data_IF_347882918218
#
_entry.id   IF_347882918218
#
_cell.length_a   1.000
_cell.length_b   1.000
_cell.length_c   1.000
_cell.angle_alpha   90.00
_cell.angle_beta   90.00
_cell.angle_gamma   90.00
#
_symmetry.space_group_name_H-M   'P 1'
#
loop_
_entity.id
_entity.type
_entity.pdbx_description
1 polymer ?
#
# COMPACT_ATOMS: atom_id res chain seq x y z
N UNK A 1 -37.13 -31.18 73.01
CA UNK A 1 -36.46 -32.25 72.32
C UNK A 1 -37.24 -31.53 70.86
N UNK A 2 -36.15 -30.01 70.27
CA UNK A 2 -36.63 -29.49 69.14
C UNK A 2 -35.40 -30.43 67.76
N UNK A 3 -36.07 -30.77 66.85
CA UNK A 3 -35.44 -31.22 65.90
C UNK A 3 -34.99 -29.81 65.16
N UNK A 4 -33.47 -29.58 65.12
CA UNK A 4 -32.69 -28.98 64.26
C UNK A 4 -32.72 -29.27 62.19
N UNK A 5 -34.05 -28.28 61.87
CA UNK A 5 -33.85 -28.82 60.00
C UNK A 5 -32.79 -28.31 59.71
N UNK A 6 -31.77 -28.93 59.60
CA UNK A 6 -30.63 -28.93 58.67
C UNK A 6 -31.35 -27.70 57.20
N UNK A 7 -30.86 -26.59 56.92
CA UNK A 7 -30.82 -26.07 55.60
C UNK A 7 -29.86 -26.74 54.65
N UNK A 8 -30.57 -26.87 53.44
CA UNK A 8 -29.96 -27.43 52.13
C UNK A 8 -28.57 -26.91 51.52
N UNK A 9 -27.65 -27.51 51.68
CA UNK A 9 -26.50 -26.37 50.75
C UNK A 9 -26.80 -26.08 49.47
N UNK A 10 -26.56 -24.53 49.48
CA UNK A 10 -26.58 -23.61 48.10
C UNK A 10 -25.44 -24.56 47.28
N UNK A 11 -25.94 -24.89 46.21
CA UNK A 11 -24.33 -25.37 45.09
C UNK A 11 -23.68 -24.00 44.64
N UNK A 12 -22.36 -24.59 45.45
CA UNK A 12 -21.99 -23.49 45.05
C UNK A 12 -21.10 -22.79 43.22
N UNK A 13 -21.27 -21.87 42.69
CA UNK A 13 -21.14 -21.94 41.44
C UNK A 13 -19.87 -22.63 40.81
N UNK A 14 -19.82 -23.41 39.57
CA UNK A 14 -18.92 -23.86 39.26
C UNK A 14 -17.61 -22.96 38.52
N UNK A 15 -16.15 -22.61 39.22
CA UNK A 15 -15.09 -22.05 38.82
C UNK A 15 -15.37 -22.21 37.16
N UNK A 16 -16.02 -20.81 36.76
CA UNK A 16 -15.40 -20.79 35.15
C UNK A 16 -14.10 -21.32 34.39
N UNK A 17 -14.14 -22.93 33.94
CA UNK A 17 -12.68 -23.49 33.47
C UNK A 17 -12.18 -22.36 32.82
N UNK A 18 -10.31 -22.00 33.21
CA UNK A 18 -9.58 -21.56 33.18
C UNK A 18 -9.49 -21.72 31.21
N UNK A 19 -10.16 -20.85 30.26
CA UNK A 19 -9.62 -20.74 28.97
C UNK A 19 -8.31 -20.63 28.97
N UNK A 20 -7.44 -21.37 28.25
CA UNK A 20 -6.52 -21.57 28.44
C UNK A 20 -5.98 -19.93 26.94
N UNK A 21 -5.14 -18.82 27.49
CA UNK A 21 -5.25 -17.51 26.93
C UNK A 21 -4.30 -17.77 25.85
N UNK A 22 -4.95 -18.47 24.62
CA UNK A 22 -3.88 -18.40 23.23
C UNK A 22 -3.68 -17.35 23.07
N UNK A 23 -1.81 -17.19 22.81
CA UNK A 23 -0.87 -16.69 22.57
C UNK A 23 -1.52 -15.40 21.07
N UNK A 24 -1.77 -14.35 21.82
CA UNK A 24 -2.07 -13.62 20.79
C UNK A 24 -2.16 -13.59 19.24
N UNK A 25 -0.33 -14.22 18.92
CA UNK A 25 -0.13 -14.47 17.23
C UNK A 25 -0.95 -15.84 16.69
N UNK A 26 -1.73 -17.24 17.72
CA UNK A 26 -1.99 -18.10 17.53
C UNK A 26 -3.89 -16.99 16.73
N UNK A 27 -4.05 -16.45 17.81
CA UNK A 27 -5.69 -15.77 17.38
C UNK A 27 -5.33 -15.21 16.17
N UNK A 28 -4.94 -14.49 16.12
CA UNK A 28 -4.50 -13.73 14.74
C UNK A 28 -4.36 -14.42 13.33
N UNK A 29 -3.45 -15.15 13.11
CA UNK A 29 -3.49 -16.49 11.87
C UNK A 29 -4.65 -17.04 11.92
N UNK A 30 -5.52 -17.09 12.90
CA UNK A 30 -6.42 -18.34 13.04
C UNK A 30 -7.49 -17.31 12.35
N UNK A 31 -8.22 -15.90 12.46
CA UNK A 31 -8.22 -14.70 11.82
C UNK A 31 -8.24 -14.83 10.57
N UNK A 32 -6.81 -14.59 10.69
CA UNK A 32 -6.76 -14.30 9.35
C UNK A 32 -7.24 -15.51 8.07
N UNK A 33 -6.71 -16.91 8.55
CA UNK A 33 -7.12 -17.80 7.80
C UNK A 33 -8.62 -18.04 7.54
N UNK A 34 -9.33 -18.01 8.80
CA UNK A 34 -11.38 -17.79 8.45
C UNK A 34 -11.70 -16.93 7.53
N UNK A 35 -11.18 -15.80 7.32
CA UNK A 35 -11.80 -15.00 6.00
C UNK A 35 -10.86 -15.14 5.02
N UNK A 36 -11.60 -15.60 4.00
CA UNK A 36 -11.05 -15.92 2.14
C UNK A 36 -10.74 -14.79 1.74
N UNK A 37 -11.14 -13.93 1.92
CA UNK A 37 -11.08 -12.54 1.47
C UNK A 37 -9.69 -12.17 1.58
N UNK A 38 -9.02 -12.15 3.09
CA UNK A 38 -7.44 -12.18 3.62
C UNK A 38 -6.87 -12.77 2.80
N UNK A 39 -7.06 -14.27 2.77
CA UNK A 39 -6.38 -15.49 1.85
C UNK A 39 -5.86 -15.27 0.90
N UNK A 40 -6.78 -14.68 -0.21
CA UNK A 40 -7.44 -13.82 -1.45
C UNK A 40 -6.36 -13.41 -1.54
N UNK A 41 -6.36 -11.90 -0.99
CA UNK A 41 -5.32 -10.95 -1.04
C UNK A 41 -3.98 -11.40 -0.55
N UNK A 42 -3.86 -11.82 0.41
CA UNK A 42 -2.46 -12.24 0.86
C UNK A 42 -1.57 -13.23 -0.56
N UNK A 43 -2.58 -13.95 -1.05
CA UNK A 43 -1.98 -15.30 -2.22
C UNK A 43 -1.84 -13.95 -3.56
N UNK A 44 -2.67 -13.18 -3.66
CA UNK A 44 -2.11 -12.36 -4.82
C UNK A 44 -1.42 -11.43 -4.91
N UNK A 45 -1.22 -10.92 -3.29
CA UNK A 45 0.26 -9.55 -3.44
C UNK A 45 1.28 -11.06 -3.09
N UNK A 46 1.33 -12.41 -2.82
CA UNK A 46 2.15 -13.18 -2.74
C UNK A 46 3.14 -13.90 -4.03
N UNK A 47 1.91 -13.64 -5.31
CA UNK A 47 2.05 -13.99 -5.99
C UNK A 47 2.66 -12.90 -6.94
N UNK A 48 2.33 -11.75 -7.00
CA UNK A 48 3.23 -10.53 -7.88
C UNK A 48 4.62 -10.29 -7.22
N UNK A 49 4.61 -10.72 -5.60
CA UNK A 49 6.32 -10.32 -5.12
C UNK A 49 6.81 -11.87 -5.57
N UNK A 50 6.48 -12.98 -6.07
CA UNK A 50 6.98 -13.72 -6.39
C UNK A 50 7.62 -13.45 -8.13
N UNK A 51 6.07 -12.91 -8.69
CA UNK A 51 6.73 -12.60 -9.93
C UNK A 51 7.91 -11.75 -10.30
N UNK A 52 8.06 -10.41 -9.16
CA UNK A 52 8.84 -9.21 -9.02
C UNK A 52 9.79 -9.69 -8.72
N UNK A 53 10.41 -10.79 -7.92
CA UNK A 53 11.49 -11.59 -7.57
C UNK A 53 12.17 -12.27 -8.82
N UNK A 54 10.76 -13.13 -9.40
CA UNK A 54 11.46 -14.38 -10.27
C UNK A 54 11.89 -13.74 -11.66
N UNK A 55 11.15 -12.31 -11.80
CA UNK A 55 11.29 -11.51 -13.54
C UNK A 55 12.81 -11.77 -14.23
N UNK A 56 13.80 -11.82 -13.61
CA UNK A 56 14.93 -12.19 -14.23
C UNK A 56 15.09 -13.83 -14.61
N UNK A 57 14.31 -14.70 -14.29
CA UNK A 57 14.17 -16.27 -14.86
C UNK A 57 12.83 -16.43 -15.60
N UNK A 58 11.86 -15.20 -15.19
CA UNK A 58 10.28 -15.50 -15.97
C UNK A 58 10.45 -15.06 -17.39
N UNK A 59 11.06 -13.80 -17.44
CA UNK A 59 12.07 -12.84 -18.54
C UNK A 59 12.64 -11.76 -18.66
N UNK A 60 13.67 -12.87 -19.06
CA UNK A 60 15.14 -12.94 -19.59
C UNK A 60 15.76 -11.51 -19.62
N UNK A 61 16.06 -10.50 -19.25
CA UNK A 61 16.63 -9.54 -19.46
C UNK A 61 17.29 -9.41 -20.91
N UNK A 62 17.45 -8.79 -21.89
CA UNK A 62 18.04 -8.80 -23.25
C UNK A 62 18.70 -7.64 -23.44
N UNK A 63 18.89 -6.48 -22.39
CA UNK A 63 19.15 -5.06 -22.51
C UNK A 63 20.24 -5.25 -21.41
N UNK A 64 21.22 -4.06 -21.06
CA UNK A 64 21.93 -3.56 -20.31
C UNK A 64 21.33 -3.33 -19.10
N UNK A 65 19.58 -2.29 -19.28
CA UNK A 65 19.02 -2.18 -18.25
C UNK A 65 17.82 -3.25 -18.26
N UNK A 66 17.79 -3.79 -16.79
CA UNK A 66 16.46 -5.13 -17.58
C UNK A 66 15.05 -4.43 -17.20
N UNK A 67 14.52 -3.51 -17.07
CA UNK A 67 14.19 -2.54 -17.35
C UNK A 67 13.01 -2.11 -18.49
N UNK A 68 14.00 -2.12 -19.51
CA UNK A 68 13.95 -1.49 -20.49
C UNK A 68 13.38 -2.88 -20.97
N UNK A 69 12.08 -2.71 -21.84
CA UNK A 69 11.47 -3.85 -22.74
C UNK A 69 11.83 -4.35 -23.94
N UNK A 70 12.69 -5.59 -24.49
CA UNK A 70 13.09 -5.45 -25.34
C UNK A 70 11.66 -5.63 -26.78
N UNK A 71 12.40 -4.73 -27.92
CA UNK A 71 10.99 -4.57 -29.05
C UNK A 71 11.67 -5.51 -30.30
N UNK A 72 11.16 -5.99 -31.43
CA UNK A 72 11.29 -6.90 -32.47
C UNK A 72 10.93 -6.06 -33.43
N UNK A 73 11.79 -5.23 -33.87
CA UNK A 73 12.05 -4.33 -35.26
C UNK A 73 10.92 -3.50 -34.94
N UNK A 74 10.11 -2.62 -35.66
CA UNK A 74 9.08 -1.05 -35.81
C UNK A 74 7.59 -1.93 -36.73
N UNK A 75 7.04 -1.84 -35.86
CA UNK A 75 5.47 -2.02 -36.86
C UNK A 75 4.41 -1.21 -36.37
N UNK A 76 4.04 -0.16 -37.02
CA UNK A 76 2.56 0.26 -37.00
C UNK A 76 1.71 -0.31 -36.11
N UNK A 77 1.27 -1.66 -36.37
CA UNK A 77 0.22 -2.06 -36.07
C UNK A 77 1.01 -2.96 -34.52
N UNK A 78 0.27 -3.31 -33.39
CA UNK A 78 0.41 -4.10 -31.89
C UNK A 78 -0.30 -5.56 -33.19
N UNK A 79 1.18 -6.42 -32.42
CA UNK A 79 1.01 -7.91 -33.34
C UNK A 79 0.29 -8.55 -31.81
N UNK A 80 -1.07 -9.29 -32.24
CA UNK A 80 -1.78 -10.08 -30.99
C UNK A 80 -0.73 -11.01 -30.43
N UNK A 81 -1.43 -11.66 -29.24
CA UNK A 81 -0.99 -12.94 -28.90
C UNK A 81 -0.41 -14.40 -29.02
N UNK A 82 0.62 -15.15 -29.47
CA UNK A 82 1.34 -15.85 -30.90
C UNK A 82 2.78 -16.13 -30.29
N UNK A 83 3.28 -17.16 -30.78
CA UNK A 83 4.82 -17.92 -30.68
C UNK A 83 5.73 -16.66 -30.29
N UNK A 84 6.14 -16.50 -29.24
CA UNK A 84 7.38 -15.36 -29.12
C UNK A 84 7.12 -14.31 -28.49
N UNK A 85 5.61 -13.91 -27.90
CA UNK A 85 4.89 -12.67 -27.46
C UNK A 85 3.34 -13.14 -26.52
N UNK A 86 3.61 -13.90 -26.09
CA UNK A 86 2.66 -14.38 -24.82
C UNK A 86 1.04 -13.75 -25.39
N UNK A 87 1.60 -12.33 -24.60
CA UNK A 87 0.71 -11.18 -24.60
C UNK A 87 0.48 -10.36 -25.35
N UNK A 88 0.94 -10.70 -26.63
CA UNK A 88 1.18 -9.77 -27.97
C UNK A 88 2.32 -8.74 -27.66
N UNK A 89 1.92 -7.58 -28.74
CA UNK A 89 3.01 -6.41 -28.15
C UNK A 89 2.39 -5.19 -28.25
N UNK A 90 2.97 -4.23 -28.05
CA UNK A 90 2.78 -2.50 -28.25
C UNK A 90 2.63 -2.45 -29.76
N UNK A 91 2.08 -0.98 -30.14
CA UNK A 91 2.52 -0.37 -31.07
C UNK A 91 3.86 -0.28 -31.70
N UNK A 92 4.62 0.22 -30.85
CA UNK A 92 6.11 0.12 -31.37
C UNK A 92 6.78 -1.38 -31.17
N UNK A 93 6.20 -2.62 -31.17
CA UNK A 93 6.64 -3.80 -30.92
C UNK A 93 6.95 -4.35 -29.47
N UNK A 94 6.91 -3.36 -28.45
CA UNK A 94 7.69 -3.93 -27.55
C UNK A 94 6.75 -5.15 -26.76
N UNK A 95 7.11 -6.10 -26.03
CA UNK A 95 6.85 -7.33 -25.57
C UNK A 95 5.56 -6.63 -24.40
N UNK A 96 4.62 -7.59 -24.52
CA UNK A 96 3.28 -6.95 -23.30
C UNK A 96 4.01 -8.02 -22.23
N UNK A 97 4.09 -9.00 -22.44
CA UNK A 97 4.39 -9.92 -21.18
C UNK A 97 5.89 -9.94 -20.63
N UNK A 98 6.82 -9.33 -21.23
CA UNK A 98 8.04 -9.21 -20.20
C UNK A 98 7.18 -7.90 -19.77
N UNK A 99 6.88 -6.46 -20.41
CA UNK A 99 6.25 -5.46 -19.63
C UNK A 99 5.57 -5.87 -18.22
N UNK A 100 5.03 -6.45 -18.56
CA UNK A 100 4.09 -7.07 -17.38
C UNK A 100 4.70 -7.48 -16.32
N UNK A 101 5.88 -8.70 -16.60
CA UNK A 101 6.22 -9.04 -15.51
C UNK A 101 7.32 -7.87 -14.69
N UNK A 102 8.14 -7.68 -15.59
CA UNK A 102 9.14 -6.40 -14.92
C UNK A 102 8.53 -4.94 -14.45
N UNK A 103 7.34 -4.68 -15.03
CA UNK A 103 6.28 -3.95 -14.62
C UNK A 103 5.91 -4.39 -12.78
N UNK A 104 5.82 -5.70 -12.47
CA UNK A 104 5.57 -5.79 -11.63
C UNK A 104 6.79 -5.43 -10.29
N UNK A 105 7.45 -5.58 -10.60
CA UNK A 105 9.07 -5.41 -9.97
C UNK A 105 8.85 -3.53 -9.68
N UNK A 106 9.02 -3.04 -11.32
CA UNK A 106 8.41 -1.43 -10.63
C UNK A 106 7.32 -0.99 -9.72
N UNK A 107 6.39 -1.45 -10.06
CA UNK A 107 5.24 -1.59 -8.69
C UNK A 107 5.41 -1.74 -7.67
N UNK A 108 5.97 -2.78 -7.09
CA UNK A 108 6.73 -2.44 -5.96
C UNK A 108 7.59 -2.08 -5.48
N UNK A 109 8.10 -1.55 -5.87
CA UNK A 109 9.54 -0.14 -6.20
C UNK A 109 8.85 0.56 -5.68
N UNK A 110 8.41 1.91 -6.64
CA UNK A 110 7.56 2.44 -6.08
C UNK A 110 6.45 2.76 -5.14
N UNK A 111 6.05 1.76 -4.90
CA UNK A 111 5.21 1.87 -4.08
C UNK A 111 5.86 1.48 -2.69
N UNK A 112 6.43 0.87 -2.49
CA UNK A 112 7.31 1.02 -0.92
C UNK A 112 8.15 2.59 -1.08
N UNK A 113 8.98 2.67 -2.06
CA UNK A 113 9.70 3.97 -1.66
C UNK A 113 9.16 4.86 -1.39
N UNK A 114 7.57 5.09 -2.03
CA UNK A 114 6.80 5.96 -2.05
C UNK A 114 6.05 5.81 -0.14
N UNK A 115 5.51 4.78 -0.10
CA UNK A 115 5.39 4.66 1.47
C UNK A 115 6.20 4.82 2.22
N UNK A 116 7.56 4.43 2.12
CA UNK A 116 8.69 4.49 2.95
C UNK A 116 9.19 5.84 3.37
N UNK A 117 8.93 6.68 2.41
CA UNK A 117 9.06 8.40 2.41
C UNK A 117 8.26 8.92 3.43
N UNK A 118 6.96 8.55 2.56
CA UNK A 118 6.18 9.15 3.70
C UNK A 118 5.26 8.56 4.84
N UNK A 119 5.69 7.45 5.37
CA UNK A 119 6.05 6.94 6.63
C UNK A 119 6.90 7.99 7.68
N UNK A 120 8.28 7.56 6.95
CA UNK A 120 9.79 8.39 7.93
C UNK A 120 9.41 9.43 7.90
N UNK A 121 8.52 10.46 7.34
CA UNK A 121 7.94 11.55 7.49
C UNK A 121 7.45 12.20 8.23
N UNK A 122 6.18 11.13 8.18
CA UNK A 122 5.30 11.31 9.28
C UNK A 122 5.33 11.05 10.61
N UNK A 123 6.42 10.08 10.85
CA UNK A 123 7.27 9.31 12.40
C UNK A 123 7.75 10.75 12.24
N UNK A 124 8.47 11.53 11.96
CA UNK A 124 9.08 12.62 12.31
C UNK A 124 7.93 14.39 12.51
N UNK A 125 7.07 14.68 11.66
CA UNK A 125 6.69 15.77 11.68
C UNK A 125 5.04 15.33 12.44
N UNK A 126 4.78 14.30 12.46
CA UNK A 126 3.23 13.76 13.07
C UNK A 126 3.94 13.52 14.77
N UNK A 127 5.09 13.57 14.93
CA UNK A 127 5.51 13.01 16.25
C UNK A 127 5.89 14.04 17.00
N UNK A 128 6.29 15.12 16.17
CA UNK A 128 6.94 16.22 16.76
C UNK A 128 5.43 17.02 17.13
N UNK A 129 5.01 17.50 15.94
CA UNK A 129 3.42 18.03 16.29
C UNK A 129 2.39 17.80 17.32
N UNK A 130 2.11 16.33 17.63
CA UNK A 130 0.95 15.66 18.20
C UNK A 130 1.40 15.47 19.61
N UNK A 131 3.02 15.14 19.90
CA UNK A 131 3.67 15.30 21.17
C UNK A 131 3.78 16.79 21.89
N UNK A 132 4.22 17.54 21.33
CA UNK A 132 4.84 18.86 21.82
C UNK A 132 3.25 19.71 21.42
N UNK A 133 2.90 19.90 20.66
CA UNK A 133 1.44 20.30 20.34
C UNK A 133 2.19 21.86 19.84
N UNK A 134 1.03 23.18 20.48
CA UNK A 134 1.39 24.55 20.27
C UNK A 134 1.69 25.18 19.24
N UNK A 135 2.35 26.15 18.73
CA UNK A 135 3.55 26.38 17.86
C UNK A 135 4.19 25.64 16.85
N UNK A 136 4.63 24.61 16.87
CA UNK A 136 5.07 23.37 16.27
C UNK A 136 3.99 22.80 15.44
N UNK A 137 2.89 22.35 16.27
CA UNK A 137 2.15 21.30 16.30
C UNK A 137 1.02 22.84 14.88
N UNK A 138 0.78 23.59 15.44
CA UNK A 138 0.11 25.12 14.24
C UNK A 138 1.17 24.60 12.72
N UNK A 139 2.31 25.51 12.62
CA UNK A 139 3.06 25.13 11.71
C UNK A 139 2.97 24.07 10.88
N UNK A 140 3.24 22.75 11.29
CA UNK A 140 2.77 21.56 10.83
C UNK A 140 1.67 21.54 10.32
N UNK A 141 0.37 21.57 10.81
CA UNK A 141 -0.64 21.33 10.12
C UNK A 141 -0.94 22.49 9.39
N UNK A 142 -0.58 23.71 9.72
CA UNK A 142 -0.93 24.49 8.34
C UNK A 142 0.06 24.17 6.47
N UNK A 143 1.23 24.03 6.93
CA UNK A 143 1.84 23.12 5.91
C UNK A 143 1.48 21.93 5.57
N UNK A 144 0.98 20.83 6.34
CA UNK A 144 -0.31 20.13 5.98
C UNK A 144 -1.26 20.37 4.94
N UNK A 145 -2.18 21.27 5.69
CA UNK A 145 -3.23 21.61 5.02
C UNK A 145 -3.06 22.09 3.31
N UNK A 146 -1.60 22.81 3.55
CA UNK A 146 -1.87 23.94 1.74
C UNK A 146 -1.73 22.57 0.81
N UNK A 147 -0.66 21.56 1.57
CA UNK A 147 -1.20 20.25 0.33
C UNK A 147 -2.02 19.62 -0.14
N UNK A 148 -2.80 19.40 0.76
CA UNK A 148 -4.33 18.74 0.98
C UNK A 148 -5.06 19.45 0.82
N UNK A 149 -5.42 20.70 0.35
CA UNK A 149 -5.81 21.63 -0.35
C UNK A 149 -6.17 21.69 -2.27
N UNK A 150 -4.89 20.64 -2.72
CA UNK A 150 -4.38 20.66 -4.10
C UNK A 150 -5.34 19.20 -4.31
N UNK A 151 -5.76 18.73 -5.60
CA UNK A 151 -5.55 17.56 -5.85
C UNK A 151 -4.66 16.99 -6.07
N UNK A 152 -4.49 15.96 -5.28
CA UNK A 152 -3.24 14.64 -4.97
C UNK A 152 -2.40 14.39 -6.84
N UNK A 153 -3.52 14.18 -7.54
CA UNK A 153 -2.48 13.47 -9.37
C UNK A 153 -2.25 15.01 -9.67
N UNK A 154 -2.64 16.39 -9.80
CA UNK A 154 -2.77 17.25 -10.14
C UNK A 154 -1.39 17.66 -9.79
N UNK A 155 -1.16 17.81 -8.70
CA UNK A 155 -0.22 18.37 -7.67
C UNK A 155 0.93 17.45 -8.15
N UNK A 156 1.29 15.95 -8.62
CA UNK A 156 2.02 15.21 -8.70
C UNK A 156 2.44 15.65 -10.29
N UNK A 157 1.85 15.90 -11.54
CA UNK A 157 1.39 16.09 -12.35
C UNK A 157 2.39 17.30 -12.60
N UNK A 158 2.18 18.37 -11.89
CA UNK A 158 2.84 19.94 -11.71
C UNK A 158 4.57 19.30 -11.29
N UNK A 159 4.31 18.74 -10.16
CA UNK A 159 5.59 18.53 -9.88
C UNK A 159 6.77 17.70 -10.72
N UNK A 160 6.03 16.91 -11.21
CA UNK A 160 6.96 16.23 -12.41
C UNK A 160 7.00 16.94 -13.77
N UNK A 161 6.39 17.98 -14.48
CA UNK A 161 6.25 18.75 -14.95
C UNK A 161 7.91 19.67 -15.04
N UNK A 162 7.56 20.10 -13.40
CA UNK A 162 9.21 20.96 -13.33
C UNK A 162 10.07 20.24 -13.51
N UNK A 163 10.30 18.64 -12.45
CA UNK A 163 11.26 17.88 -12.30
C UNK A 163 11.45 16.82 -13.74
N UNK A 164 11.24 16.99 -14.48
CA UNK A 164 11.54 16.36 -15.96
C UNK A 164 10.66 14.99 -15.38
N UNK A 165 10.47 14.53 -17.06
CA UNK A 165 10.12 12.80 -16.75
C UNK A 165 11.14 11.70 -16.33
N UNK A 166 10.73 11.18 -15.56
CA UNK A 166 11.43 10.28 -14.90
C UNK A 166 10.61 8.64 -14.09
N UNK A 167 11.16 8.06 -13.80
CA UNK A 167 10.67 6.85 -12.52
C UNK A 167 11.11 7.48 -11.19
N UNK A 168 12.08 8.17 -11.09
CA UNK A 168 12.56 8.53 -9.74
C UNK A 168 11.94 9.84 -9.58
N UNK A 169 11.70 11.00 -10.52
CA UNK A 169 10.79 12.05 -10.10
C UNK A 169 9.58 11.85 -10.43
N UNK A 170 8.81 11.18 -10.87
CA UNK A 170 7.50 10.34 -10.32
C UNK A 170 7.08 10.03 -8.89
N UNK A 171 8.49 9.02 -8.54
CA UNK A 171 8.22 9.05 -7.04
C UNK A 171 8.46 9.90 -6.03
N UNK A 172 9.40 11.02 -6.40
CA UNK A 172 9.54 12.15 -5.45
C UNK A 172 8.48 12.74 -5.56
N UNK A 173 7.62 13.27 -6.72
CA UNK A 173 6.51 13.81 -6.45
C UNK A 173 5.26 13.24 -6.10
N UNK A 174 5.07 12.04 -5.92
CA UNK A 174 3.91 11.08 -5.12
C UNK A 174 4.48 11.04 -3.61
N UNK A 175 5.34 11.06 -3.60
CA UNK A 175 5.96 10.98 -2.01
C UNK A 175 5.61 12.32 -1.26
N UNK A 176 5.77 13.37 -2.26
CA UNK A 176 5.56 14.75 -1.64
C UNK A 176 4.20 14.99 -1.48
N UNK A 177 3.28 14.68 -2.68
CA UNK A 177 1.56 14.35 -2.70
C UNK A 177 0.79 13.44 -1.28
N UNK A 178 1.71 12.91 -0.74
CA UNK A 178 0.85 11.25 0.35
C UNK A 178 1.79 12.13 1.57
N UNK A 179 3.05 12.28 1.89
CA UNK A 179 3.01 12.46 2.98
C UNK A 179 2.15 13.32 4.23
N UNK A 180 1.16 14.52 3.67
CA UNK A 180 0.50 14.79 4.54
C UNK A 180 -0.46 14.17 5.03
N UNK A 181 -1.21 13.23 4.93
CA UNK A 181 -2.17 12.35 4.52
C UNK A 181 -1.50 11.21 6.09
N UNK A 182 -0.54 10.82 6.45
CA UNK A 182 0.15 10.15 6.74
C UNK A 182 0.22 11.07 7.97
N UNK A 183 1.18 12.15 7.99
CA UNK A 183 1.29 13.27 8.87
C UNK A 183 0.10 13.41 9.98
N UNK A 184 -0.59 13.95 9.48
CA UNK A 184 -2.21 14.19 10.23
C UNK A 184 -2.63 13.01 10.86
N UNK A 185 -2.75 11.74 10.21
CA UNK A 185 -3.05 10.38 10.64
C UNK A 185 -2.52 10.25 12.13
N UNK A 186 -0.84 10.24 12.09
CA UNK A 186 0.01 9.71 13.32
C UNK A 186 0.07 11.56 14.20
N UNK A 187 -0.06 12.54 14.15
CA UNK A 187 -0.55 13.49 15.03
C UNK A 187 -1.73 13.43 15.59
N UNK A 188 -3.13 12.56 14.98
CA UNK A 188 -4.40 12.64 15.44
C UNK A 188 -3.93 11.08 16.88
N UNK A 189 -3.45 10.28 16.52
CA UNK A 189 -2.91 9.25 17.15
C UNK A 189 -1.69 9.56 18.28
N UNK A 190 -1.18 10.14 18.14
CA UNK A 190 -0.25 11.05 19.53
C UNK A 190 -1.02 11.93 20.50
N UNK A 191 -1.85 12.65 20.21
CA UNK A 191 -2.90 13.12 20.61
C UNK A 191 -3.51 12.65 21.62
N UNK A 192 -4.17 11.02 20.79
CA UNK A 192 -4.55 10.35 21.55
C UNK A 192 -3.94 9.75 22.71
N UNK A 193 -2.73 9.14 22.53
CA UNK A 193 -1.88 8.12 23.40
C UNK A 193 -1.33 9.29 24.43
N UNK A 194 -1.02 10.33 23.87
CA UNK A 194 0.07 11.06 25.25
C UNK A 194 -0.60 11.57 26.78
N UNK A 195 -2.16 11.53 25.98
CA UNK A 195 -2.70 11.62 27.90
C UNK A 195 -3.04 10.79 28.21
N UNK A 196 -2.92 9.40 27.97
CA UNK A 196 -3.01 8.57 28.68
C UNK A 196 -1.83 7.58 30.08
N UNK A 197 -2.56 7.37 31.03
CA UNK A 197 -1.91 7.26 32.31
C UNK A 197 -0.42 6.50 32.93
N UNK A 198 -0.03 5.50 31.60
CA UNK A 198 1.21 5.03 31.37
C UNK A 198 2.17 6.01 30.83
N UNK A 199 1.92 7.01 30.20
CA UNK A 199 2.66 7.98 29.41
C UNK A 199 2.89 8.98 30.39
N UNK A 200 2.17 9.68 31.49
CA UNK A 200 1.88 10.38 32.27
C UNK A 200 2.98 9.76 33.25
N UNK A 201 3.11 8.73 33.89
CA UNK A 201 3.87 8.15 34.87
C UNK A 201 5.01 8.27 34.17
N UNK A 202 5.34 8.20 32.74
CA UNK A 202 6.51 8.19 32.81
C UNK A 202 7.26 9.30 32.28
N UNK A 203 6.13 10.24 32.37
CA UNK A 203 6.96 11.71 32.93
C UNK A 203 7.13 12.02 33.98
N UNK A 204 6.25 11.74 34.83
CA UNK A 204 6.57 12.05 36.11
C UNK A 204 7.39 11.00 36.73
N UNK A 205 8.19 10.46 36.60
CA UNK A 205 8.91 9.39 36.88
C UNK A 205 10.20 9.92 36.23
N UNK A 206 10.61 11.21 35.29
CA UNK A 206 11.24 12.02 34.44
C UNK A 206 12.00 12.03 33.41
N UNK A 207 11.35 10.95 32.71
CA UNK A 207 11.88 10.05 31.79
C UNK A 207 11.88 10.94 30.22
N UNK A 208 12.92 11.17 29.28
CA UNK A 208 13.43 12.09 28.92
C UNK A 208 12.17 11.62 27.15
N UNK A 209 12.15 12.81 26.49
CA UNK A 209 10.89 13.18 25.44
C UNK A 209 11.44 11.74 24.27
N UNK A 210 12.51 11.68 24.17
CA UNK A 210 12.79 11.54 22.70
C UNK A 210 12.22 9.56 23.79
N UNK A 211 12.71 9.05 24.80
CA UNK A 211 12.67 8.11 25.46
C UNK A 211 11.10 8.04 25.35
N UNK A 212 10.11 8.65 25.58
CA UNK A 212 8.89 8.52 25.77
C UNK A 212 8.09 8.39 24.54
N UNK A 213 8.67 9.10 23.34
CA UNK A 213 8.34 9.03 22.66
C UNK A 213 8.30 7.69 21.63
N UNK A 214 9.64 7.15 21.59
CA UNK A 214 10.19 6.24 21.31
C UNK A 214 9.93 5.01 21.37
N UNK A 215 9.91 5.04 22.99
CA UNK A 215 9.56 3.40 23.72
C UNK A 215 7.90 3.57 24.15
N UNK A 216 7.28 4.39 24.27
CA UNK A 216 5.58 4.49 24.63
C UNK A 216 5.00 4.50 24.24
N UNK A 217 5.14 6.02 23.08
CA UNK A 217 4.09 6.43 21.82
C UNK A 217 3.84 5.88 20.61
N UNK A 218 5.16 5.89 19.88
CA UNK A 218 5.37 5.48 18.37
C UNK A 218 4.44 3.60 18.62
N UNK A 219 5.16 2.90 19.33
CA UNK A 219 4.80 1.28 19.31
C UNK A 219 3.00 1.16 19.43
N UNK A 220 2.48 2.23 20.56
CA UNK A 220 1.20 1.91 20.47
C UNK A 220 0.51 2.65 19.28
N UNK A 221 0.77 3.94 18.36
CA UNK A 221 0.63 4.66 17.72
C UNK A 221 0.59 4.49 16.19
N UNK A 222 1.36 3.08 16.06
CA UNK A 222 2.24 2.53 14.78
C UNK A 222 1.29 1.73 13.49
N UNK A 223 0.10 1.20 14.64
CA UNK A 223 -0.80 0.09 13.62
C UNK A 223 -1.72 0.84 12.75
N UNK A 224 -2.58 1.84 13.22
CA UNK A 224 -3.43 2.64 12.30
C UNK A 224 -2.49 3.20 10.94
N UNK A 225 -1.23 3.71 11.37
CA UNK A 225 -0.23 4.23 9.99
C UNK A 225 0.08 2.56 9.26
N UNK A 226 0.21 1.66 9.69
CA UNK A 226 0.95 0.23 8.70
C UNK A 226 -0.65 0.02 8.16
N UNK A 227 -1.36 -0.17 8.89
CA UNK A 227 -3.07 -0.30 7.79
C UNK A 227 -3.17 0.62 6.91
N UNK A 228 -2.67 2.38 7.14
CA UNK A 228 -3.05 2.77 5.66
C UNK A 228 -1.91 2.82 4.69
N UNK A 229 -0.69 1.97 5.20
CA UNK A 229 0.46 2.04 4.26
C UNK A 229 -0.05 1.48 3.52
N UNK A 230 -0.61 -0.45 4.31
CA UNK A 230 -1.07 -1.04 3.14
C UNK A 230 -2.13 -1.07 2.43
N UNK A 231 -3.13 0.02 2.59
CA UNK A 231 -4.31 0.17 2.05
C UNK A 231 -3.88 0.95 0.56
N UNK A 232 -3.01 2.35 0.73
CA UNK A 232 -2.27 2.79 -0.30
C UNK A 232 -1.35 2.43 -1.26
N UNK A 233 -0.75 1.21 -0.82
CA UNK A 233 0.25 0.84 -1.96
C UNK A 233 -0.59 0.43 -3.06
N UNK A 234 -1.58 0.40 -3.40
CA UNK A 234 -2.78 -0.19 -4.31
C UNK A 234 -2.33 1.55 -4.99
N UNK A 235 -3.13 2.58 -4.99
CA UNK A 235 -3.30 3.91 -4.79
C UNK A 235 -2.11 4.57 -5.30
N UNK A 236 -0.81 4.48 -4.60
CA UNK A 236 0.30 4.43 -5.23
C UNK A 236 0.80 4.13 -6.60
N UNK A 237 0.30 2.73 -6.70
CA UNK A 237 0.25 2.33 -8.14
C UNK A 237 -0.36 2.86 -9.38
N UNK A 238 -1.65 3.29 -8.88
CA UNK A 238 -2.78 3.82 -9.78
C UNK A 238 -2.32 5.16 -10.14
N UNK A 239 -1.70 5.83 -9.17
CA UNK A 239 -1.35 7.16 -9.61
C UNK A 239 0.00 7.35 -10.30
N UNK A 240 1.04 6.20 -10.24
CA UNK A 240 2.23 6.05 -10.65
C UNK A 240 1.66 5.87 -12.27
N UNK A 241 0.90 4.58 -12.67
CA UNK A 241 0.16 4.52 -13.90
C UNK A 241 -0.56 5.49 -14.78
N UNK A 242 -0.82 6.48 -14.16
CA UNK A 242 -1.75 7.47 -14.60
C UNK A 242 -0.71 8.41 -14.72
N UNK A 243 0.37 8.86 -14.17
CA UNK A 243 1.61 9.61 -14.50
C UNK A 243 2.03 9.11 -15.55
N UNK A 244 2.66 7.99 -15.35
CA UNK A 244 2.95 7.36 -16.77
C UNK A 244 1.96 7.46 -18.04
N UNK A 245 1.18 7.07 -18.07
CA UNK A 245 0.15 7.24 -19.03
C UNK A 245 -0.24 8.34 -19.52
N UNK A 246 0.09 9.66 -18.88
CA UNK A 246 0.06 10.88 -19.09
C UNK A 246 1.08 11.38 -19.82
N UNK A 247 2.72 10.80 -19.89
CA UNK A 247 3.70 10.57 -20.48
C UNK A 247 5.06 11.34 -19.50
N UNK A 248 4.45 11.60 -18.17
CA UNK A 248 5.08 12.32 -17.33
C UNK A 248 6.15 11.24 -16.02
N UNK A 249 5.77 9.88 -16.33
CA UNK A 249 6.08 8.89 -15.68
C UNK A 249 7.49 7.90 -15.86
N UNK A 250 7.08 6.95 -15.78
CA UNK A 250 8.22 6.13 -16.99
C UNK A 250 8.14 6.24 -18.07
N UNK A 251 9.91 6.54 -18.81
CA UNK A 251 10.35 6.81 -20.07
C UNK A 251 9.86 5.40 -20.93
N UNK A 252 9.44 6.14 -22.63
CA UNK A 252 9.03 5.12 -23.25
C UNK A 252 10.05 3.60 -23.06
N UNK A 253 9.07 2.81 -23.50
CA UNK A 253 9.67 1.33 -23.75
C UNK A 253 10.01 0.91 -22.23
N UNK A 254 10.18 1.86 -21.14
CA UNK A 254 10.29 1.21 -19.66
C UNK A 254 8.84 0.09 -19.69
N UNK A 255 9.78 -0.81 -18.57
CA UNK A 255 8.65 -1.81 -17.97
C UNK A 255 7.81 -1.40 -16.88
N UNK A 256 6.37 -0.64 -16.90
CA UNK A 256 5.29 -0.21 -16.27
C UNK A 256 4.14 -0.24 -16.66
N UNK A 257 3.29 -0.78 -16.23
CA UNK A 257 1.93 -1.02 -16.64
C UNK A 257 1.18 0.41 -17.22
N UNK A 258 1.13 1.66 -17.12
CA UNK A 258 0.56 2.99 -17.41
C UNK A 258 1.60 3.05 -18.12
N UNK A 259 2.56 3.33 -19.10
CA UNK A 259 3.19 3.47 -20.08
C UNK A 259 3.13 1.86 -21.20
N UNK A 260 2.83 0.82 -20.75
CA UNK A 260 2.19 -0.21 -21.67
C UNK A 260 0.78 0.20 -22.34
N UNK A 261 0.31 1.11 -21.47
CA UNK A 261 -0.92 1.00 -21.81
C UNK A 261 -1.15 2.72 -22.51
N UNK A 262 -0.14 3.80 -22.61
CA UNK A 262 -0.06 4.88 -22.87
C UNK A 262 0.80 4.40 -24.34
N UNK A 263 1.54 3.57 -24.60
CA UNK A 263 2.18 2.79 -25.88
C UNK A 263 1.02 2.52 -26.84
N UNK A 264 -0.02 2.00 -26.36
CA UNK A 264 -1.14 1.10 -27.54
C UNK A 264 -2.23 2.16 -27.21
N UNK A 265 -2.33 3.41 -26.64
CA UNK A 265 -3.81 4.40 -26.39
C UNK A 265 -4.39 4.36 -27.98
N UNK A 266 -3.23 4.99 -28.81
CA UNK A 266 -3.98 5.04 -30.32
C UNK A 266 -4.69 3.76 -30.76
N UNK A 267 -4.94 2.40 -30.11
CA UNK A 267 -5.57 1.35 -30.58
C UNK A 267 -6.77 0.62 -29.70
N UNK A 268 -6.45 1.58 -28.84
CA UNK A 268 -7.69 0.85 -27.47
C UNK A 268 -9.06 0.83 -28.26
N UNK A 269 -9.55 1.56 -28.71
CA UNK A 269 -10.71 1.48 -29.81
C UNK A 269 -10.84 0.62 -30.72
N UNK A 270 -10.07 0.21 -31.25
CA UNK A 270 -9.55 -1.13 -31.77
C UNK A 270 -9.79 -0.44 -33.60
N UNK A 271 -10.07 -1.19 -34.49
CA UNK A 271 -10.72 -0.66 -36.06
C UNK A 271 -11.63 -0.37 -36.48
N UNK A 272 -12.01 0.11 -37.52
CA UNK A 272 -13.21 0.69 -37.95
C UNK A 272 -14.28 -0.60 -37.83
N UNK A 273 -13.98 -1.54 -37.95
CA UNK A 273 -14.60 -2.95 -38.01
C UNK A 273 -14.71 -3.90 -37.33
N UNK A 274 -13.63 -3.67 -35.97
CA UNK A 274 -13.52 -4.59 -35.33
C UNK A 274 -13.03 -3.25 -33.67
N UNK A 275 -14.08 -3.58 -32.86
CA UNK A 275 -13.24 -2.73 -31.70
C UNK A 275 -12.70 -3.46 -30.44
N UNK A 276 -12.41 -4.43 -31.18
CA UNK A 276 -11.67 -5.79 -30.08
C UNK A 276 -10.74 -6.41 -30.53
N UNK A 277 -9.99 -5.66 -31.79
CA UNK A 277 -8.84 -6.23 -32.58
C UNK A 277 -7.37 -6.32 -31.72
N UNK A 278 -7.59 -5.22 -30.85
CA UNK A 278 -6.23 -4.93 -30.16
C UNK A 278 -6.47 -4.86 -28.68
N UNK A 279 -7.36 -5.85 -27.79
CA UNK A 279 -8.27 -5.61 -26.35
C UNK A 279 -6.61 -6.22 -25.50
N UNK A 280 -5.99 -6.60 -25.91
CA UNK A 280 -4.65 -7.42 -25.62
C UNK A 280 -4.49 -6.00 -24.90
N UNK A 281 -4.13 -4.90 -25.83
CA UNK A 281 -2.96 -3.95 -25.34
C UNK A 281 -3.60 -3.07 -23.76
N UNK A 282 -4.67 -3.57 -23.73
CA UNK A 282 -5.50 -2.52 -22.81
C UNK A 282 -5.68 -3.53 -21.24
N UNK A 283 -6.18 -4.80 -21.81
CA UNK A 283 -6.53 -5.69 -20.71
C UNK A 283 -6.14 -6.15 -19.82
N UNK A 284 -4.25 -6.45 -20.84
CA UNK A 284 -3.21 -7.59 -19.84
C UNK A 284 -2.14 -6.58 -19.19
N UNK A 285 -1.88 -4.92 -19.33
CA UNK A 285 -1.26 -4.31 -18.34
C UNK A 285 -2.89 -3.73 -17.67
N UNK A 286 -3.52 -3.48 -17.51
CA UNK A 286 -4.96 -3.26 -16.63
C UNK A 286 -5.87 -4.27 -15.92
N UNK A 287 -5.28 -5.84 -16.32
CA UNK A 287 -5.45 -6.89 -15.10
C UNK A 287 -5.04 -6.68 -13.91
N UNK A 288 -3.09 -6.14 -15.19
CA UNK A 288 -2.41 -6.30 -13.25
C UNK A 288 -2.63 -5.59 -12.40
N UNK A 289 -2.49 -4.15 -13.31
CA UNK A 289 -2.76 -3.11 -12.06
C UNK A 289 -4.00 -3.40 -11.09
N UNK A 290 -5.42 -4.08 -11.79
CA UNK A 290 -6.63 -4.56 -11.19
C UNK A 290 -6.34 -5.26 -10.11
N UNK A 291 -5.48 -6.34 -10.16
CA UNK A 291 -5.16 -7.35 -9.40
C UNK A 291 -4.43 -7.46 -8.24
N UNK A 292 -3.15 -6.18 -8.81
CA UNK A 292 -1.99 -5.52 -7.77
C UNK A 292 -3.05 -4.91 -6.80
N UNK A 293 -3.98 -4.07 -7.39
CA UNK A 293 -4.61 -3.05 -6.38
C UNK A 293 -5.50 -3.38 -5.41
N UNK A 294 -6.48 -4.58 -5.90
CA UNK A 294 -7.32 -5.62 -5.33
C UNK A 294 -6.59 -6.42 -3.99
N UNK A 295 -5.18 -6.75 -4.46
CA UNK A 295 -4.55 -7.64 -3.39
C UNK A 295 -4.57 -6.85 -2.22
N UNK A 296 -3.71 -5.82 -2.64
CA UNK A 296 -3.06 -4.72 -1.58
C UNK A 296 -4.66 -4.29 -0.52
N UNK A 297 -5.75 -3.84 -1.09
CA UNK A 297 -6.71 -3.67 -0.64
C UNK A 297 -7.52 -4.74 0.11
N UNK A 298 -7.58 -6.19 -0.15
CA UNK A 298 -7.64 -7.07 0.50
C UNK A 298 -7.25 -7.63 1.37
N UNK A 299 -5.66 -7.37 1.58
CA UNK A 299 -4.52 -7.34 3.12
C UNK A 299 -4.52 -5.95 3.95
N UNK A 300 -4.48 -5.11 3.25
CA UNK A 300 -5.07 -3.93 4.02
C UNK A 300 -6.26 -4.10 4.74
N UNK A 301 -7.31 -4.47 4.54
CA UNK A 301 -8.77 -5.31 5.17
C UNK A 301 -8.43 -5.94 6.14
N UNK A 302 -7.68 -6.81 6.14
CA UNK A 302 -7.07 -8.36 6.87
C UNK A 302 -6.30 -7.57 8.07
N UNK A 303 -5.10 -6.37 7.76
CA UNK A 303 -4.76 -6.04 9.10
C UNK A 303 -5.46 -4.80 9.87
N UNK A 304 -6.59 -4.38 9.06
CA UNK A 304 -7.51 -3.78 9.94
C UNK A 304 -8.33 -4.73 11.07
N UNK A 305 -8.95 -5.66 10.59
CA UNK A 305 -9.58 -6.86 10.78
C UNK A 305 -8.82 -7.44 12.35
N UNK A 306 -7.33 -7.45 11.96
CA UNK A 306 -6.64 -7.95 12.81
C UNK A 306 -6.05 -7.16 13.69
N UNK A 307 -5.77 -5.74 13.83
CA UNK A 307 -5.50 -4.96 14.61
C UNK A 307 -6.54 -3.73 15.38
N UNK A 308 -7.74 -3.65 15.06
CA UNK A 308 -8.40 -3.14 15.46
C UNK A 308 -8.81 -3.62 16.76
N UNK A 309 -9.10 -3.11 17.94
CA UNK A 309 -9.25 -3.36 19.77
C UNK A 309 -10.54 -3.29 19.39
N UNK A 310 -11.67 -2.76 18.87
CA UNK A 310 -12.86 -2.49 19.03
C UNK A 310 -13.57 -4.16 18.46
N UNK A 311 -13.34 -4.93 17.75
CA UNK A 311 -13.37 -6.32 17.35
C UNK A 311 -12.92 -7.11 17.83
N UNK A 312 -12.42 -7.11 19.57
CA UNK A 312 -11.62 -7.88 20.22
C UNK A 312 -12.49 -7.76 21.97
N UNK A 313 -13.21 -7.31 21.92
CA UNK A 313 -14.71 -7.21 23.31
C UNK A 313 -15.96 -7.52 22.89
N UNK A 314 -16.59 -8.09 21.10
CA UNK A 314 -17.58 -8.42 21.32
C UNK A 314 -18.10 -9.71 21.35
N UNK A 315 -17.30 -10.67 21.82
CA UNK A 315 -17.63 -11.83 22.17
C UNK A 315 -17.70 -13.05 23.29
#
# INVERSE_FOLDING_TARGET
MSAVRSAPAIPLPRAPGVRRVETGWHRTVRRFRKNPLSVLGALIVVAFALIALLAPVLAHPTERNPYMIPHSGYSSDPRPPGPGHPFGTTEEQFDLYYGVVWGARTAFLVALMVVATAVITALILGSVSGYYGGPADELVMRITDIFLAFPGLILAVVIVAVLGQSVRNAVIAIAVVEWPTYTRLLRGEFLRVRDIEYVQAAQALGGGDFHIITRHVIPNTIYPMLILASLNMGGIVITFAALSFLGLGAPPGYADWGQLINLSHNWIAGTAGDPFTYWYTLIVPGTAIFLFVLGWNLLGDAFRDIFDPHLQGSR
#
